data_IF_537032894229
#
_entry.id   IF_537032894229
#
_cell.length_a   1.000
_cell.length_b   1.000
_cell.length_c   1.000
_cell.angle_alpha   90.00
_cell.angle_beta   90.00
_cell.angle_gamma   90.00
#
_symmetry.space_group_name_H-M   'P 1'
#
loop_
_entity.id
_entity.type
_entity.pdbx_description
1 polymer ?
#
# COMPACT_ATOMS: atom_id res chain seq x y z
N UNK A 1 -6.53 -13.45 -13.31
CA UNK A 1 -6.37 -12.38 -14.70
C UNK A 1 -4.90 -13.07 -15.27
N UNK A 2 -5.10 -13.38 -16.77
CA UNK A 2 -4.84 -13.83 -17.71
C UNK A 2 -3.13 -13.13 -17.78
N UNK A 3 -1.88 -13.16 -17.57
CA UNK A 3 -0.55 -13.00 -18.14
C UNK A 3 -0.28 -11.92 -18.83
N UNK A 4 -0.97 -13.09 -20.56
CA UNK A 4 -1.40 -12.39 -21.38
C UNK A 4 -2.09 -10.91 -21.50
N UNK A 5 -3.02 -11.25 -21.02
CA UNK A 5 -4.32 -9.63 -20.62
C UNK A 5 -3.15 -8.65 -19.83
N UNK A 6 -2.73 -8.95 -19.00
CA UNK A 6 -2.20 -7.62 -17.98
C UNK A 6 -0.78 -7.23 -19.15
N UNK A 7 -0.17 -8.51 -19.99
CA UNK A 7 1.04 -8.07 -20.79
C UNK A 7 0.43 -6.87 -21.54
N UNK A 8 -0.95 -7.15 -22.42
CA UNK A 8 -1.26 -6.44 -23.92
C UNK A 8 -1.99 -5.18 -23.41
N UNK A 9 -2.72 -5.06 -21.77
CA UNK A 9 -2.83 -3.69 -21.03
C UNK A 9 -1.45 -2.82 -20.76
N UNK A 10 -0.60 -3.40 -20.50
CA UNK A 10 0.86 -2.50 -20.32
C UNK A 10 1.83 -2.34 -21.59
N UNK A 11 1.34 -3.24 -22.50
CA UNK A 11 2.39 -2.82 -23.81
C UNK A 11 1.02 -1.48 -24.01
N UNK A 12 -0.05 -1.34 -24.30
CA UNK A 12 -0.75 -0.59 -24.72
C UNK A 12 -0.42 0.71 -23.63
N UNK A 13 -0.23 0.59 -22.48
CA UNK A 13 0.08 1.90 -21.77
C UNK A 13 0.99 2.50 -21.53
N UNK A 14 2.44 1.42 -21.93
CA UNK A 14 3.61 1.93 -22.31
C UNK A 14 3.80 2.39 -23.93
N UNK A 15 3.30 1.78 -24.56
CA UNK A 15 3.28 2.54 -26.00
C UNK A 15 2.42 4.00 -26.08
N UNK A 16 1.37 4.13 -25.38
CA UNK A 16 0.62 5.15 -25.21
C UNK A 16 1.26 6.75 -24.21
N UNK A 17 1.91 5.83 -23.20
CA UNK A 17 2.79 7.04 -22.54
C UNK A 17 4.27 7.06 -23.40
N UNK A 18 4.48 6.00 -24.51
CA UNK A 18 5.92 6.49 -25.43
C UNK A 18 5.86 7.22 -26.21
N UNK A 19 4.06 7.02 -26.98
CA UNK A 19 3.54 7.99 -27.90
C UNK A 19 3.53 9.21 -27.37
N UNK A 20 3.11 9.49 -26.32
CA UNK A 20 2.58 10.66 -25.20
C UNK A 20 4.31 11.58 -25.31
N UNK A 21 5.55 10.52 -24.83
CA UNK A 21 6.51 11.26 -24.54
C UNK A 21 7.22 11.34 -26.06
N UNK A 22 7.04 10.76 -26.86
CA UNK A 22 7.61 10.72 -28.18
C UNK A 22 7.39 11.85 -29.05
N UNK A 23 5.51 11.88 -29.19
CA UNK A 23 4.47 13.10 -29.95
C UNK A 23 4.97 14.52 -29.44
N UNK A 24 5.58 14.60 -28.13
CA UNK A 24 6.29 15.83 -27.84
C UNK A 24 6.07 16.63 -28.93
N UNK A 25 6.97 16.32 -29.84
CA UNK A 25 7.19 17.38 -31.14
C UNK A 25 6.31 17.93 -32.24
N UNK A 26 4.68 16.77 -31.95
CA UNK A 26 4.01 16.96 -33.20
C UNK A 26 3.08 17.82 -32.32
N UNK A 27 2.60 17.59 -31.02
CA UNK A 27 1.57 17.94 -30.05
C UNK A 27 2.22 19.68 -29.90
N UNK A 28 3.43 20.03 -29.90
CA UNK A 28 4.09 20.87 -29.67
C UNK A 28 3.70 22.02 -30.92
N UNK A 29 4.23 21.28 -32.47
CA UNK A 29 3.61 21.76 -33.61
C UNK A 29 2.42 21.97 -33.86
N UNK A 30 1.20 21.28 -33.75
CA UNK A 30 -0.16 21.63 -33.38
C UNK A 30 -0.51 22.48 -32.67
N UNK A 31 0.09 22.51 -31.58
CA UNK A 31 -0.42 23.68 -30.57
C UNK A 31 0.49 24.79 -30.86
N UNK A 32 1.30 24.98 -31.67
CA UNK A 32 1.67 26.57 -32.57
C UNK A 32 0.89 26.81 -33.29
N UNK A 33 0.55 25.73 -33.96
CA UNK A 33 -0.56 26.27 -35.20
C UNK A 33 -1.85 26.81 -34.84
N UNK A 34 -2.39 26.32 -33.83
CA UNK A 34 -3.46 26.82 -32.99
C UNK A 34 -3.40 27.99 -31.95
N UNK A 35 -1.62 28.30 -31.20
CA UNK A 35 -1.46 29.75 -30.96
C UNK A 35 -1.25 30.73 -32.12
N UNK A 36 -0.79 30.31 -33.24
CA UNK A 36 -0.70 31.37 -34.27
C UNK A 36 -2.58 32.04 -34.41
N UNK A 37 -3.21 31.06 -34.09
CA UNK A 37 -4.67 31.24 -35.21
C UNK A 37 -4.86 31.69 -33.94
N UNK A 38 -5.19 31.68 -32.54
CA UNK A 38 -5.63 31.82 -31.58
C UNK A 38 -4.83 33.72 -31.14
N UNK A 39 -3.59 33.66 -31.55
CA UNK A 39 -3.00 35.45 -31.23
C UNK A 39 -3.08 36.11 -32.31
N UNK A 40 -3.42 36.09 -33.78
CA UNK A 40 -3.95 36.54 -34.96
C UNK A 40 -5.85 37.06 -34.47
N UNK A 41 -5.95 35.92 -33.79
CA UNK A 41 -7.25 36.56 -33.38
C UNK A 41 -7.38 37.74 -31.94
N UNK A 42 -6.00 37.39 -31.04
CA UNK A 42 -5.99 38.56 -30.17
C UNK A 42 -5.68 39.34 -30.30
N UNK A 43 -4.76 39.98 -31.07
CA UNK A 43 -3.50 40.75 -31.73
C UNK A 43 -4.29 42.33 -32.76
N UNK A 44 -5.49 41.98 -33.35
CA UNK A 44 -6.72 43.07 -33.66
C UNK A 44 -7.37 44.24 -32.63
N UNK A 45 -6.29 43.31 -31.44
CA UNK A 45 -7.48 44.44 -30.24
C UNK A 45 -6.56 45.25 -29.93
N UNK A 46 -6.13 46.46 -30.51
CA UNK A 46 -5.55 48.09 -30.32
C UNK A 46 -4.33 48.32 -29.12
N UNK A 47 -3.50 49.09 -28.99
CA UNK A 47 -2.31 49.64 -28.53
C UNK A 47 -2.97 50.30 -27.16
N UNK A 48 -4.11 50.97 -27.17
CA UNK A 48 -4.15 51.57 -26.20
C UNK A 48 -4.77 51.00 -24.60
N UNK A 49 -4.89 49.55 -24.70
CA UNK A 49 -5.47 48.11 -24.32
C UNK A 49 -3.83 48.02 -23.12
N UNK A 50 -2.74 47.82 -24.06
CA UNK A 50 -1.43 47.52 -22.91
C UNK A 50 -1.18 47.85 -21.80
N UNK A 51 -1.56 49.76 -21.54
CA UNK A 51 -1.08 50.17 -20.58
C UNK A 51 -2.15 50.02 -19.06
N UNK A 52 -3.37 49.84 -19.59
CA UNK A 52 -4.50 49.50 -18.65
C UNK A 52 -4.55 47.86 -17.87
N UNK A 53 -4.23 47.20 -18.62
CA UNK A 53 -4.12 45.52 -18.86
C UNK A 53 -2.32 45.37 -17.77
N UNK A 54 -1.66 46.49 -17.86
CA UNK A 54 -0.45 46.28 -16.99
C UNK A 54 -0.93 46.43 -15.24
N UNK A 55 -1.75 48.20 -15.77
CA UNK A 55 -1.72 48.08 -14.02
C UNK A 55 -2.90 47.15 -13.14
N UNK A 56 -4.10 46.59 -14.43
CA UNK A 56 -5.01 45.74 -13.91
C UNK A 56 -4.08 44.30 -13.50
N UNK A 57 -2.52 44.13 -14.28
CA UNK A 57 -1.83 42.87 -13.46
C UNK A 57 -1.65 43.15 -12.39
N UNK A 58 -1.15 44.43 -11.94
CA UNK A 58 -0.29 44.84 -10.63
C UNK A 58 -1.14 44.69 -9.48
N UNK A 59 -2.64 44.90 -9.99
CA UNK A 59 -3.51 44.90 -8.78
C UNK A 59 -3.81 43.59 -8.52
N UNK A 60 -3.73 42.75 -9.74
CA UNK A 60 -4.14 41.50 -9.48
C UNK A 60 -3.10 40.16 -8.92
N UNK A 61 -1.74 41.02 -9.09
CA UNK A 61 -0.75 40.62 -8.00
C UNK A 61 -0.64 40.75 -7.12
N UNK A 62 -0.75 41.77 -6.46
CA UNK A 62 -0.95 42.29 -5.01
C UNK A 62 -2.16 42.17 -4.09
N UNK A 63 -3.50 41.47 -4.72
CA UNK A 63 -4.66 41.30 -4.30
C UNK A 63 -4.11 39.25 -3.81
N UNK A 64 -3.57 39.07 -4.65
CA UNK A 64 -2.67 37.62 -4.63
C UNK A 64 -2.06 37.29 -3.77
N UNK A 65 -1.41 38.34 -3.55
CA UNK A 65 -0.23 38.15 -2.77
C UNK A 65 -1.00 38.18 -1.14
N UNK A 66 -1.82 39.08 -1.12
CA UNK A 66 -2.77 39.31 -0.09
C UNK A 66 -3.56 38.04 0.45
N UNK A 67 -4.08 37.49 -0.39
CA UNK A 67 -4.42 36.11 -0.20
C UNK A 67 -4.03 34.85 -0.14
N UNK A 68 -2.29 34.83 -1.16
CA UNK A 68 -2.03 33.61 -0.30
C UNK A 68 -1.09 34.11 0.98
N UNK A 69 -1.24 35.19 1.59
CA UNK A 69 -0.98 35.79 3.04
C UNK A 69 -1.72 35.21 3.58
N UNK A 70 -3.15 35.67 4.10
CA UNK A 70 -4.43 35.49 4.05
C UNK A 70 -4.42 34.28 4.29
N UNK A 71 -4.56 32.81 3.51
CA UNK A 71 -4.24 31.51 3.36
C UNK A 71 -3.22 30.97 4.23
N UNK A 72 -2.42 31.83 4.35
CA UNK A 72 -0.68 31.24 4.94
C UNK A 72 -1.17 31.13 6.47
N UNK A 73 -1.82 32.02 6.63
CA UNK A 73 -2.35 32.65 7.95
C UNK A 73 -3.58 30.64 8.75
N UNK A 74 -4.33 30.80 8.02
CA UNK A 74 -5.91 30.15 7.80
C UNK A 74 -5.29 28.46 7.68
N UNK A 75 -4.51 28.32 6.97
CA UNK A 75 -4.22 26.81 6.71
C UNK A 75 -3.76 26.23 8.03
N UNK A 76 -3.95 24.84 7.99
CA UNK A 76 -3.55 24.18 8.76
C UNK A 76 -2.29 23.21 9.45
N UNK A 77 -1.84 23.81 9.90
CA UNK A 77 -0.06 23.51 10.24
C UNK A 77 0.13 22.65 11.11
N UNK A 78 -0.76 21.95 12.03
CA UNK A 78 -0.57 20.65 13.00
C UNK A 78 0.40 19.56 12.69
N UNK A 79 1.68 19.63 13.50
CA UNK A 79 2.22 18.87 12.70
C UNK A 79 1.66 16.67 12.66
N UNK A 80 1.64 16.59 11.43
CA UNK A 80 1.13 15.35 10.94
C UNK A 80 2.24 14.23 11.96
N UNK A 81 1.90 13.52 12.76
CA UNK A 81 2.88 12.41 13.15
C UNK A 81 2.88 10.41 12.49
N UNK A 82 1.61 11.00 11.20
CA UNK A 82 1.74 10.28 10.32
C UNK A 82 2.37 10.89 9.37
N UNK A 83 2.53 12.22 8.54
CA UNK A 83 2.88 12.71 7.83
C UNK A 83 3.51 13.97 8.07
N UNK A 84 5.51 13.25 8.58
CA UNK A 84 5.96 14.67 9.07
C UNK A 84 6.39 15.67 8.13
N UNK A 85 6.10 15.26 6.43
CA UNK A 85 6.43 16.24 5.71
C UNK A 85 5.28 17.63 4.88
N UNK A 86 4.23 17.03 6.00
CA UNK A 86 2.93 17.62 5.27
C UNK A 86 3.04 19.32 5.19
N UNK A 87 3.58 19.41 6.49
CA UNK A 87 3.95 20.94 6.69
C UNK A 87 5.04 21.88 6.15
N UNK A 88 6.24 20.80 5.61
CA UNK A 88 7.29 21.47 5.02
C UNK A 88 6.56 21.46 3.16
N UNK A 89 6.19 20.74 3.05
CA UNK A 89 5.01 20.29 1.44
C UNK A 89 4.21 21.92 1.68
N UNK A 90 3.31 22.44 2.59
CA UNK A 90 2.88 23.52 2.53
C UNK A 90 3.87 24.51 2.53
N UNK A 91 4.41 24.51 3.12
CA UNK A 91 5.41 25.73 3.08
C UNK A 91 6.14 26.00 1.68
N UNK A 92 6.62 24.76 1.13
CA UNK A 92 7.10 25.12 -0.22
C UNK A 92 6.20 25.04 -1.68
N UNK A 93 5.11 24.80 -1.30
CA UNK A 93 3.78 25.13 -2.20
C UNK A 93 4.08 26.55 -1.87
N UNK A 94 3.28 27.17 -0.61
CA UNK A 94 3.31 28.83 -0.35
C UNK A 94 4.38 29.57 -1.16
N UNK A 95 5.69 29.17 -0.71
CA UNK A 95 6.89 29.87 -1.04
C UNK A 95 7.15 29.98 -2.86
N UNK A 96 6.34 28.81 -3.49
CA UNK A 96 7.05 28.86 -4.96
C UNK A 96 5.92 29.34 -5.75
N UNK A 97 4.62 29.34 -5.16
CA UNK A 97 3.42 30.60 -5.56
C UNK A 97 3.96 31.84 -5.08
N UNK A 98 4.37 32.76 -4.20
CA UNK A 98 4.14 33.89 -3.48
C UNK A 98 5.89 34.03 -4.67
N UNK A 99 6.70 33.58 -4.86
CA UNK A 99 7.77 33.40 -6.13
C UNK A 99 7.21 33.69 -7.30
N UNK A 100 6.69 33.04 -7.48
CA UNK A 100 6.56 33.37 -9.19
C UNK A 100 5.58 34.96 -9.16
N UNK A 101 4.36 34.67 -8.23
CA UNK A 101 3.70 36.33 -8.06
C UNK A 101 4.74 37.18 -8.24
N UNK A 102 5.67 37.18 -7.29
CA UNK A 102 6.78 38.11 -7.34
C UNK A 102 7.71 38.47 -8.25
N UNK A 103 8.19 37.69 -9.22
CA UNK A 103 9.21 37.51 -10.21
C UNK A 103 8.27 37.60 -11.81
N UNK A 104 6.92 37.58 -11.44
CA UNK A 104 5.88 37.58 -12.73
C UNK A 104 6.27 37.28 -14.13
N UNK A 105 7.07 36.45 -14.46
CA UNK A 105 7.98 35.75 -15.94
C UNK A 105 7.24 34.13 -16.03
N UNK A 106 6.76 33.81 -14.70
CA UNK A 106 6.16 32.28 -14.98
C UNK A 106 4.93 32.02 -14.26
N UNK A 107 3.67 33.08 -14.34
CA UNK A 107 2.78 32.66 -14.13
C UNK A 107 2.00 31.01 -14.25
N UNK A 108 2.52 30.49 -15.04
CA UNK A 108 2.79 28.76 -16.04
C UNK A 108 2.98 28.42 -14.66
N UNK A 109 4.21 28.39 -14.14
CA UNK A 109 4.71 27.60 -13.27
C UNK A 109 3.57 27.54 -11.77
N UNK A 110 2.86 28.80 -11.39
CA UNK A 110 1.88 29.19 -10.44
C UNK A 110 0.87 28.15 -10.44
N UNK A 111 0.62 28.32 -11.91
CA UNK A 111 -0.64 27.55 -12.37
C UNK A 111 -0.39 25.95 -12.15
N UNK A 112 0.61 25.65 -12.29
CA UNK A 112 1.08 24.24 -12.56
C UNK A 112 1.37 23.52 -11.00
N UNK A 113 2.06 24.43 -10.26
CA UNK A 113 1.98 24.00 -9.02
C UNK A 113 0.87 24.09 -7.94
N UNK A 114 -0.40 24.65 -8.36
CA UNK A 114 -1.90 24.80 -7.95
C UNK A 114 -2.28 23.45 -8.49
N UNK A 115 -2.39 23.21 -9.59
CA UNK A 115 -3.30 22.09 -10.40
C UNK A 115 -2.77 20.84 -9.98
N UNK A 116 -1.53 20.24 -10.22
CA UNK A 116 -0.81 19.03 -9.88
C UNK A 116 -0.79 18.79 -8.00
N UNK A 117 -0.84 19.91 -7.27
CA UNK A 117 -1.21 20.30 -5.93
C UNK A 117 -2.64 20.07 -5.53
N UNK A 118 -3.69 20.25 -6.22
CA UNK A 118 -4.93 19.76 -5.86
C UNK A 118 -5.10 18.49 -6.38
N UNK A 119 -4.61 17.41 -6.79
CA UNK A 119 -4.25 16.04 -7.09
C UNK A 119 -3.51 15.95 -5.98
N UNK A 120 -1.93 15.65 -5.65
CA UNK A 120 -1.16 15.28 -5.01
C UNK A 120 -1.43 15.44 -4.02
N UNK A 121 -1.97 16.16 -3.03
CA UNK A 121 -1.82 16.58 -1.95
C UNK A 121 -2.65 16.16 -0.85
N UNK A 122 -3.55 15.39 -1.68
CA UNK A 122 -4.17 14.26 -0.81
C UNK A 122 -3.71 13.01 -0.65
N UNK A 123 -3.26 12.72 -2.16
CA UNK A 123 -2.84 11.28 -2.69
C UNK A 123 -1.02 11.24 -1.89
N UNK A 124 -0.66 12.18 -1.80
CA UNK A 124 0.57 12.19 -1.26
C UNK A 124 1.07 12.29 -0.16
N UNK A 125 0.44 13.61 0.17
CA UNK A 125 1.02 14.72 1.64
C UNK A 125 -0.16 14.14 2.17
N UNK A 126 -1.08 13.68 2.71
CA UNK A 126 -2.06 13.57 3.22
C UNK A 126 -2.95 14.79 3.99
N UNK A 127 -2.51 15.36 2.98
CA UNK A 127 -2.80 17.43 3.53
C UNK A 127 -4.64 16.99 3.01
N UNK A 128 -5.23 17.66 4.06
CA UNK A 128 -6.98 17.45 4.06
C UNK A 128 -7.47 18.74 4.22
N UNK A 129 -7.06 19.59 4.34
CA UNK A 129 -7.25 20.82 4.86
C UNK A 129 -8.08 21.77 3.79
N UNK A 130 -9.27 21.98 3.84
CA UNK A 130 -10.17 22.71 2.64
C UNK A 130 -9.66 23.68 2.29
N UNK A 131 -9.07 24.07 3.35
CA UNK A 131 -8.54 25.82 3.11
C UNK A 131 -7.32 25.93 2.19
N UNK A 132 -6.62 24.98 2.35
CA UNK A 132 -5.37 24.54 1.29
C UNK A 132 -5.77 24.50 0.12
N UNK A 133 -6.85 23.50 -0.49
CA UNK A 133 -7.41 23.19 -1.73
C UNK A 133 -7.97 24.85 -2.29
N UNK A 134 -8.71 25.27 -1.23
CA UNK A 134 -9.73 26.65 -1.63
C UNK A 134 -8.88 27.63 -2.08
N UNK A 135 -7.44 27.45 -1.33
CA UNK A 135 -5.99 28.21 -1.59
C UNK A 135 -5.79 28.17 -3.38
N UNK A 136 -5.15 27.08 -2.88
CA UNK A 136 -4.78 26.42 -4.51
C UNK A 136 -5.87 26.60 -5.64
N UNK A 137 -7.41 26.90 -5.58
CA UNK A 137 -8.24 27.35 -6.78
C UNK A 137 -8.11 28.55 -6.94
N UNK A 138 -7.93 29.45 -6.14
CA UNK A 138 -8.15 30.65 -6.47
C UNK A 138 -6.75 31.49 -6.87
N UNK A 139 -5.52 30.82 -6.13
CA UNK A 139 -4.20 31.08 -6.67
C UNK A 139 -3.98 30.17 -8.64
N UNK A 140 -4.67 29.28 -9.05
CA UNK A 140 -5.01 28.81 -9.86
C UNK A 140 -5.50 29.81 -10.98
N UNK A 141 -7.10 29.94 -10.42
CA UNK A 141 -7.84 31.15 -11.17
C UNK A 141 -7.28 32.70 -11.68
N UNK A 142 -6.32 33.11 -10.47
CA UNK A 142 -5.50 34.43 -10.52
C UNK A 142 -4.38 34.61 -11.10
N UNK A 143 -3.44 32.94 -11.48
CA UNK A 143 -2.42 32.51 -12.26
C UNK A 143 -3.12 32.87 -14.39
N UNK A 144 -4.56 32.10 -13.97
CA UNK A 144 -4.69 32.28 -15.31
C UNK A 144 -5.08 33.70 -16.12
N UNK A 145 -5.63 34.26 -14.94
CA UNK A 145 -6.11 35.75 -15.07
C UNK A 145 -5.17 36.73 -15.53
N UNK A 146 -4.15 36.44 -14.97
CA UNK A 146 -2.28 37.47 -15.01
C UNK A 146 -1.73 36.77 -16.30
N UNK A 147 -1.83 35.56 -16.40
CA UNK A 147 -1.59 35.19 -17.92
C UNK A 147 -2.48 36.03 -19.08
N UNK A 148 -3.80 36.09 -18.94
CA UNK A 148 -4.56 36.45 -20.02
C UNK A 148 -4.25 38.06 -20.17
N UNK A 149 -3.56 38.87 -18.84
CA UNK A 149 -3.00 39.75 -18.92
C UNK A 149 -1.99 40.37 -19.77
N UNK A 150 -0.86 39.45 -19.13
CA UNK A 150 0.16 39.20 -19.96
C UNK A 150 0.41 38.89 -21.45
N UNK A 151 -0.03 39.56 -22.36
CA UNK A 151 -0.26 38.77 -23.73
C UNK A 151 1.30 38.32 -24.25
N UNK A 152 2.68 38.64 -24.19
CA UNK A 152 3.49 38.78 -24.32
C UNK A 152 4.37 37.14 -23.78
N UNK A 153 3.72 36.97 -22.32
CA UNK A 153 3.50 35.18 -22.37
C UNK A 153 2.65 34.19 -22.97
N UNK A 154 1.72 34.89 -23.15
CA UNK A 154 0.21 33.81 -23.35
C UNK A 154 0.78 32.31 -24.26
N UNK A 155 1.21 33.20 -24.75
CA UNK A 155 2.18 31.78 -26.05
C UNK A 155 2.75 31.28 -25.51
N UNK A 156 3.97 31.46 -24.54
CA UNK A 156 4.87 30.67 -24.19
C UNK A 156 4.23 29.49 -22.56
N UNK A 157 2.75 30.10 -22.68
CA UNK A 157 1.64 29.87 -21.36
C UNK A 157 1.52 28.44 -21.92
N UNK A 158 0.92 28.39 -23.20
CA UNK A 158 0.03 27.31 -23.72
C UNK A 158 0.87 26.18 -23.65
N UNK A 159 1.98 26.30 -24.17
CA UNK A 159 2.97 25.34 -24.25
C UNK A 159 3.83 24.50 -22.86
N UNK A 160 3.49 25.60 -22.00
CA UNK A 160 3.81 25.12 -20.15
C UNK A 160 2.40 24.62 -19.53
N UNK A 161 1.39 25.33 -20.24
CA UNK A 161 0.57 23.87 -19.57
C UNK A 161 -0.12 23.00 -20.20
N UNK A 162 0.41 22.96 -21.48
CA UNK A 162 0.10 21.40 -22.20
C UNK A 162 1.45 19.99 -21.21
N UNK A 163 2.26 21.11 -20.99
CA UNK A 163 3.48 20.03 -20.31
C UNK A 163 3.01 19.85 -19.46
N UNK A 164 2.54 20.69 -18.24
CA UNK A 164 2.23 19.94 -17.06
C UNK A 164 0.67 19.26 -16.72
N UNK A 165 -0.13 19.69 -17.64
CA UNK A 165 -1.43 18.60 -18.21
C UNK A 165 -0.95 17.55 -18.70
N UNK A 166 0.67 16.99 -19.16
CA UNK A 166 0.92 15.58 -19.56
C UNK A 166 1.61 15.41 -18.45
N UNK A 167 3.28 15.56 -17.75
CA UNK A 167 3.19 15.88 -17.04
C UNK A 167 2.68 14.81 -15.74
N UNK A 168 1.37 15.75 -15.71
CA UNK A 168 0.28 15.36 -14.45
C UNK A 168 -0.34 13.46 -14.49
N UNK A 169 -0.57 13.84 -15.83
CA UNK A 169 -1.71 12.46 -16.32
C UNK A 169 -0.66 11.22 -16.40
N UNK A 170 0.82 11.52 -16.61
CA UNK A 170 2.11 10.56 -16.63
C UNK A 170 1.75 10.03 -15.24
N UNK A 171 1.56 10.90 -14.12
CA UNK A 171 2.06 10.92 -12.99
C UNK A 171 0.96 10.16 -12.45
N UNK A 172 0.00 10.36 -13.15
CA UNK A 172 -1.54 9.83 -12.43
C UNK A 172 -1.58 8.11 -12.36
N UNK A 173 -0.99 7.94 -14.03
CA UNK A 173 -1.16 6.81 -14.59
C UNK A 173 0.21 5.90 -13.97
N UNK A 174 1.43 6.37 -13.65
CA UNK A 174 2.27 5.64 -12.98
C UNK A 174 1.84 5.35 -11.70
N UNK A 175 1.34 5.96 -10.89
CA UNK A 175 0.62 6.34 -9.60
C UNK A 175 -0.33 5.18 -9.55
N UNK A 176 -1.69 4.77 -10.89
CA UNK A 176 -2.68 4.39 -10.94
C UNK A 176 -2.03 2.10 -11.45
N UNK A 177 -1.39 2.45 -11.65
CA UNK A 177 -0.54 1.20 -12.60
C UNK A 177 0.41 0.63 -12.14
N UNK A 178 1.74 1.13 -12.17
CA UNK A 178 3.11 1.16 -11.66
C UNK A 178 3.41 0.99 -10.30
N UNK A 179 3.05 2.54 -9.44
CA UNK A 179 3.83 2.46 -8.29
C UNK A 179 2.50 2.36 -7.03
N UNK A 180 2.73 1.44 -5.92
CA UNK A 180 1.88 1.85 -4.70
C UNK A 180 2.20 2.61 -4.12
N UNK A 181 1.87 3.54 -3.05
CA UNK A 181 2.41 4.37 -2.10
C UNK A 181 2.10 3.59 -0.86
N UNK A 182 2.98 3.41 -0.03
CA UNK A 182 2.27 2.75 1.57
C UNK A 182 2.96 3.64 2.55
N UNK A 183 2.05 3.30 3.27
CA UNK A 183 2.89 4.01 4.84
C UNK A 183 2.68 2.78 5.79
N UNK A 184 3.64 2.62 6.26
CA UNK A 184 3.42 1.51 7.47
C UNK A 184 3.33 2.05 9.16
N UNK A 185 2.37 1.61 9.22
CA UNK A 185 1.95 2.43 10.73
C UNK A 185 2.79 1.34 11.74
N UNK A 186 3.61 -0.10 11.67
CA UNK A 186 3.62 -0.73 12.57
C UNK A 186 5.35 -1.15 12.92
N UNK A 187 5.93 -1.13 14.07
CA UNK A 187 7.17 -1.80 13.84
C UNK A 187 7.34 -2.91 13.44
N UNK A 188 7.02 -3.79 13.06
CA UNK A 188 6.87 -5.59 12.67
C UNK A 188 8.07 -5.71 11.08
N UNK A 189 8.56 -4.42 10.81
CA UNK A 189 9.45 -4.59 9.79
C UNK A 189 10.56 -3.84 10.79
N UNK A 190 11.07 -3.64 11.45
CA UNK A 190 12.06 -2.54 11.65
C UNK A 190 13.09 -3.23 12.52
N UNK A 191 14.42 -3.28 11.87
CA UNK A 191 15.00 -2.19 11.52
C UNK A 191 15.04 -1.84 10.14
N UNK A 192 14.32 -2.86 9.09
CA UNK A 192 14.55 -2.79 7.87
C UNK A 192 13.82 -1.68 7.43
N UNK A 193 12.50 -1.68 7.86
CA UNK A 193 11.38 -0.45 7.35
C UNK A 193 10.64 0.19 9.02
N UNK A 194 11.11 1.26 9.16
CA UNK A 194 10.38 2.00 10.38
C UNK A 194 8.77 2.47 10.54
N UNK A 195 8.40 2.22 11.05
CA UNK A 195 6.74 2.98 11.41
C UNK A 195 6.88 4.21 11.12
N UNK A 196 5.95 4.84 10.22
CA UNK A 196 5.71 6.28 9.10
C UNK A 196 7.06 6.40 8.32
N UNK A 197 7.96 5.16 7.79
CA UNK A 197 8.47 5.21 6.46
C UNK A 197 7.61 5.30 5.37
N UNK A 198 7.93 6.06 4.48
CA UNK A 198 7.50 5.80 3.31
C UNK A 198 7.77 5.34 1.51
N UNK A 199 7.06 4.66 1.22
CA UNK A 199 8.37 3.79 -0.02
C UNK A 199 7.01 3.47 -1.25
N UNK A 200 7.78 3.57 -1.77
CA UNK A 200 7.32 2.67 -3.23
C UNK A 200 7.49 1.59 -3.75
N UNK A 201 6.24 0.48 -4.06
CA UNK A 201 5.94 -0.48 -4.52
C UNK A 201 5.89 -0.95 -5.83
N UNK A 202 6.70 -1.72 -6.34
CA UNK A 202 6.48 -2.05 -8.16
C UNK A 202 4.90 -3.20 -8.03
N UNK A 203 3.98 -2.87 -8.30
CA UNK A 203 2.72 -3.81 -8.60
C UNK A 203 2.69 -4.41 -9.87
N UNK A 204 3.76 -4.18 -10.63
CA UNK A 204 3.99 -5.07 -11.99
C UNK A 204 4.75 -6.15 -11.87
N UNK A 205 5.68 -6.06 -10.98
CA UNK A 205 6.68 -7.38 -10.83
C UNK A 205 6.39 -8.97 -10.84
N UNK A 206 5.29 -8.76 -9.91
CA UNK A 206 4.64 -10.36 -9.68
C UNK A 206 3.11 -10.62 -10.69
N UNK A 207 3.11 -9.86 -11.55
CA UNK A 207 2.46 -10.23 -12.73
C UNK A 207 2.87 -11.06 -13.84
N UNK A 208 4.32 -11.11 -13.77
CA UNK A 208 5.28 -12.21 -14.73
C UNK A 208 6.05 -12.46 -14.10
N UNK A 209 6.38 -12.37 -12.98
CA UNK A 209 7.35 -13.00 -12.17
C UNK A 209 6.81 -13.70 -11.07
N UNK A 210 7.42 -15.17 -10.24
CA UNK A 210 7.10 -15.49 -9.44
C UNK A 210 7.95 -14.64 -7.85
N UNK A 211 7.40 -14.11 -7.01
CA UNK A 211 7.75 -13.84 -5.91
C UNK A 211 8.93 -14.66 -5.35
N UNK A 212 10.03 -13.93 -4.64
CA UNK A 212 11.20 -14.40 -4.24
C UNK A 212 11.57 -14.60 -3.05
N UNK A 213 12.48 -15.24 -2.30
CA UNK A 213 12.77 -15.31 -0.81
C UNK A 213 13.68 -14.25 -1.12
N UNK A 214 13.28 -13.55 0.20
CA UNK A 214 13.74 -12.22 0.44
C UNK A 214 13.54 -11.14 -0.37
N UNK A 215 12.69 -11.03 -1.02
CA UNK A 215 12.03 -9.80 -1.19
C UNK A 215 10.61 -9.50 -0.16
N UNK A 216 10.79 -7.84 -0.08
CA UNK A 216 9.70 -7.33 0.33
C UNK A 216 8.64 -7.14 0.21
N UNK A 217 7.42 -7.66 0.47
CA UNK A 217 6.37 -7.23 -0.39
C UNK A 217 5.29 -7.12 0.74
N UNK A 218 4.12 -6.03 -0.71
CA UNK A 218 2.96 -5.67 0.24
C UNK A 218 1.74 -6.53 -0.33
N UNK A 219 1.03 -6.89 0.44
CA UNK A 219 -0.16 -8.17 0.21
C UNK A 219 -1.37 -7.43 1.01
N UNK A 220 -2.53 -8.12 1.12
CA UNK A 220 -3.37 -7.98 1.36
C UNK A 220 -3.65 -9.66 2.01
N UNK A 221 -3.82 -9.16 3.45
CA UNK A 221 -3.61 -9.96 4.72
C UNK A 221 -4.68 -11.43 4.48
N UNK A 222 -4.49 -12.43 4.58
CA UNK A 222 -5.28 -13.50 5.01
C UNK A 222 -6.16 -13.62 5.63
N UNK A 223 -6.26 -12.94 6.66
CA UNK A 223 -7.23 -13.12 8.13
C UNK A 223 -8.42 -12.68 7.95
N UNK A 224 -8.61 -11.11 7.50
CA UNK A 224 -10.36 -10.10 7.34
C UNK A 224 -9.82 -9.74 6.10
N UNK A 225 -9.17 -9.59 5.29
CA UNK A 225 -8.73 -8.59 3.96
C UNK A 225 -9.25 -7.40 4.33
N UNK A 226 -8.74 -6.91 5.42
CA UNK A 226 -8.89 -5.73 5.17
C UNK A 226 -7.79 -4.75 5.25
N UNK A 227 -6.36 -5.24 5.59
CA UNK A 227 -5.73 -4.24 5.84
C UNK A 227 -4.12 -4.71 4.56
N UNK A 228 -3.59 -4.29 4.57
CA UNK A 228 -2.32 -4.27 3.36
C UNK A 228 -0.91 -4.64 4.44
N UNK A 229 -0.66 -5.69 4.47
CA UNK A 229 0.89 -5.82 5.19
C UNK A 229 1.70 -6.02 4.56
N UNK A 230 2.94 -5.78 5.31
CA UNK A 230 4.23 -5.58 4.55
C UNK A 230 5.08 -6.36 5.40
N UNK A 231 5.66 -7.30 4.74
CA UNK A 231 6.62 -8.65 5.13
C UNK A 231 7.87 -9.19 3.93
N UNK A 232 8.49 -9.76 4.76
CA UNK A 232 9.66 -10.02 3.74
C UNK A 232 9.52 -11.73 3.35
N UNK A 233 9.34 -12.09 2.35
CA UNK A 233 9.20 -13.60 1.67
C UNK A 233 10.77 -14.06 2.20
N UNK A 234 10.43 -15.82 3.08
CA UNK A 234 11.14 -16.27 3.52
C UNK A 234 10.99 -17.63 2.83
N UNK A 235 10.02 -18.33 2.28
CA UNK A 235 9.86 -19.25 1.56
C UNK A 235 8.99 -19.40 0.57
N UNK A 236 9.66 -20.34 -0.51
CA UNK A 236 8.78 -20.13 -2.05
C UNK A 236 7.97 -21.81 -2.15
N UNK A 237 6.90 -21.91 -2.74
CA UNK A 237 6.16 -23.02 -3.24
C UNK A 237 6.76 -24.31 -3.13
N UNK A 238 6.70 -25.49 -3.12
CA UNK A 238 7.90 -26.68 -2.82
C UNK A 238 8.80 -26.82 -2.42
N UNK A 239 9.54 -26.00 -1.51
CA UNK A 239 9.96 -25.89 -0.60
C UNK A 239 10.26 -26.23 0.83
N UNK A 240 11.15 -26.72 1.68
CA UNK A 240 10.55 -27.04 3.13
C UNK A 240 11.69 -26.23 3.79
N UNK A 241 10.86 -24.95 4.90
CA UNK A 241 11.34 -24.49 5.65
C UNK A 241 11.19 -25.13 7.14
N UNK A 242 12.42 -24.79 8.14
CA UNK A 242 12.83 -24.94 9.27
C UNK A 242 13.68 -23.90 9.96
N UNK A 243 13.58 -23.05 11.01
CA UNK A 243 13.84 -22.61 12.41
C UNK A 243 14.99 -23.41 12.39
N UNK A 244 16.58 -23.16 12.71
CA UNK A 244 17.57 -23.70 13.32
C UNK A 244 17.25 -23.64 14.95
N UNK A 245 18.06 -24.08 15.54
CA UNK A 245 18.25 -23.94 17.41
C UNK A 245 18.76 -22.65 17.64
N UNK A 246 20.10 -22.08 16.58
CA UNK A 246 20.73 -20.60 16.62
C UNK A 246 19.29 -19.57 16.44
N UNK A 247 18.45 -19.78 15.64
CA UNK A 247 17.12 -18.72 14.88
C UNK A 247 17.43 -18.65 13.94
N UNK A 248 18.26 -19.33 12.63
CA UNK A 248 18.63 -19.16 11.40
C UNK A 248 17.72 -19.78 11.18
N UNK A 249 17.06 -19.58 9.79
CA UNK A 249 16.01 -20.28 8.90
C UNK A 249 17.16 -21.05 7.73
N UNK A 250 16.40 -22.40 8.09
CA UNK A 250 16.93 -23.26 6.63
C UNK A 250 15.63 -23.86 5.71
N UNK A 251 16.11 -23.84 4.48
CA UNK A 251 15.47 -24.29 3.12
C UNK A 251 15.98 -25.30 2.65
N UNK A 252 15.04 -26.69 2.58
CA UNK A 252 15.56 -27.60 2.24
C UNK A 252 16.91 -28.04 2.57
N UNK A 253 16.82 -28.12 4.35
CA UNK A 253 18.02 -28.62 4.48
C UNK A 253 19.52 -27.75 4.79
N UNK A 254 19.40 -26.45 4.22
CA UNK A 254 20.78 -25.26 3.71
C UNK A 254 20.29 -24.52 4.75
N UNK A 255 21.25 -23.78 5.31
CA UNK A 255 21.17 -21.98 5.60
C UNK A 255 20.58 -21.45 4.51
N UNK A 256 19.43 -20.67 4.72
CA UNK A 256 18.76 -19.51 3.85
C UNK A 256 19.39 -18.62 3.26
N UNK A 257 20.45 -18.43 3.90
CA UNK A 257 21.20 -17.13 3.70
C UNK A 257 20.89 -15.67 3.87
N UNK A 258 19.72 -15.65 4.45
CA UNK A 258 19.28 -14.66 5.30
C UNK A 258 19.83 -14.09 6.84
N UNK A 259 19.78 -13.10 6.75
CA UNK A 259 21.08 -13.00 8.05
C UNK A 259 20.19 -12.58 8.94
N UNK A 260 18.92 -12.75 9.11
CA UNK A 260 17.65 -12.20 10.30
C UNK A 260 17.22 -13.71 10.73
N UNK A 261 17.31 -13.84 12.43
CA UNK A 261 17.21 -14.88 13.23
C UNK A 261 15.59 -14.76 13.64
N UNK A 262 14.49 -15.79 13.57
CA UNK A 262 13.80 -15.64 13.81
C UNK A 262 13.35 -16.97 15.13
N UNK A 263 12.74 -16.38 15.80
CA UNK A 263 11.77 -16.79 16.71
C UNK A 263 11.15 -18.04 16.67
N UNK A 264 11.00 -19.50 17.57
CA UNK A 264 10.27 -20.62 16.86
C UNK A 264 8.58 -20.31 18.02
N UNK A 265 8.23 -19.03 17.30
CA UNK A 265 7.04 -18.90 17.87
C UNK A 265 5.78 -19.29 16.99
N UNK A 266 4.41 -19.08 17.37
CA UNK A 266 3.00 -19.56 16.89
C UNK A 266 2.92 -21.33 16.78
N UNK A 267 2.54 -21.34 15.66
CA UNK A 267 2.23 -22.90 14.77
C UNK A 267 3.23 -23.19 14.65
N UNK A 268 4.13 -22.38 14.01
CA UNK A 268 5.69 -22.60 13.25
C UNK A 268 6.36 -23.78 14.27
N UNK A 269 6.41 -22.99 15.28
CA UNK A 269 7.50 -23.51 16.29
C UNK A 269 8.88 -23.74 15.34
N UNK A 270 9.69 -25.25 16.49
CA UNK A 270 10.61 -25.32 15.19
C UNK A 270 10.80 -26.35 14.71
N UNK A 271 9.44 -27.01 13.96
CA UNK A 271 8.92 -27.52 13.23
C UNK A 271 9.54 -27.64 11.70
N UNK A 272 9.86 -28.33 10.80
CA UNK A 272 9.84 -28.87 9.72
C UNK A 272 8.47 -28.38 8.62
N UNK A 273 8.60 -27.28 8.19
CA UNK A 273 7.33 -26.63 7.27
C UNK A 273 7.39 -27.17 6.03
N UNK A 274 6.53 -27.83 5.14
CA UNK A 274 6.94 -28.03 3.93
C UNK A 274 5.74 -26.83 3.44
N UNK A 275 6.31 -25.98 2.17
CA UNK A 275 5.10 -25.10 1.74
C UNK A 275 5.00 -25.30 0.69
N UNK A 276 2.90 -25.62 0.29
CA UNK A 276 2.76 -25.78 -1.03
C UNK A 276 2.30 -25.29 -2.01
N UNK A 277 2.73 -25.86 -3.17
CA UNK A 277 2.35 -25.88 -4.07
C UNK A 277 1.17 -25.61 -5.17
N UNK A 278 1.29 -25.35 -6.18
CA UNK A 278 -0.08 -25.41 -7.03
C UNK A 278 0.27 -27.11 -7.38
N UNK A 279 -1.21 -27.87 -7.37
CA UNK A 279 -1.41 -29.48 -7.86
C UNK A 279 -1.29 -29.86 -6.63
N UNK A 280 -0.45 -29.60 -5.38
CA UNK A 280 -0.34 -30.40 -4.20
C UNK A 280 -1.71 -30.45 -3.85
N UNK A 281 -1.94 -31.85 -3.35
CA UNK A 281 -3.13 -32.56 -2.59
C UNK A 281 -2.88 -32.36 -0.75
N UNK A 282 -3.79 -31.55 -0.54
CA UNK A 282 -4.00 -31.53 1.16
C UNK A 282 -5.21 -32.43 1.57
N UNK A 283 -5.04 -32.23 3.14
CA UNK A 283 -6.23 -33.14 4.23
C UNK A 283 -6.11 -32.00 5.18
N UNK A 284 -7.19 -32.14 5.95
CA UNK A 284 -6.90 -31.76 7.79
C UNK A 284 -6.13 -32.48 8.21
N UNK A 285 -5.33 -32.38 8.82
CA UNK A 285 -4.32 -32.73 10.10
C UNK A 285 -5.11 -32.50 11.25
N UNK A 286 -5.47 -31.30 11.72
CA UNK A 286 -5.94 -31.10 12.84
C UNK A 286 -6.46 -29.68 13.24
N UNK A 287 -7.26 -29.35 14.15
CA UNK A 287 -7.87 -28.11 14.37
C UNK A 287 -7.08 -27.92 16.09
N UNK A 288 -6.81 -26.38 15.80
CA UNK A 288 -5.73 -25.95 16.74
C UNK A 288 -6.50 -25.03 17.87
N UNK A 289 -7.25 -25.30 19.04
CA UNK A 289 -8.16 -24.27 19.90
C UNK A 289 -6.93 -23.20 21.13
N UNK A 290 -6.55 -22.62 20.49
CA UNK A 290 -5.91 -21.17 21.62
C UNK A 290 -6.90 -20.56 22.32
N UNK A 291 -6.82 -20.46 23.65
CA UNK A 291 -7.86 -19.27 24.59
C UNK A 291 -7.38 -17.98 24.38
N UNK A 292 -8.72 -17.38 24.08
CA UNK A 292 -8.70 -15.72 24.31
C UNK A 292 -8.55 -15.63 25.50
N UNK A 293 -8.37 -14.13 26.01
CA UNK A 293 -7.88 -13.88 27.43
C UNK A 293 -8.39 -12.11 27.42
N UNK A 294 -8.69 -11.70 28.92
CA UNK A 294 -8.76 -9.82 28.91
C UNK A 294 -7.17 -9.94 29.46
N UNK A 295 -6.28 -9.28 29.14
CA UNK A 295 -5.44 -8.56 29.20
C UNK A 295 -5.37 -6.68 29.38
N UNK A 296 -4.57 -6.08 29.91
CA UNK A 296 -4.39 -4.68 29.40
C UNK A 296 -3.48 -4.12 28.55
N UNK A 297 -3.69 -3.22 27.81
CA UNK A 297 -3.49 -2.90 26.73
C UNK A 297 -1.92 -1.90 27.08
N UNK A 298 -1.56 -1.46 26.35
CA UNK A 298 -0.31 -0.49 26.53
C UNK A 298 -0.50 0.75 27.73
N UNK A 299 -2.26 1.08 27.61
CA UNK A 299 -2.85 2.24 28.15
C UNK A 299 -3.49 1.74 29.25
N UNK A 300 -3.14 0.79 29.29
CA UNK A 300 -4.25 0.14 31.17
C UNK A 300 -5.70 -0.25 30.74
N UNK A 301 -5.95 -0.07 29.44
CA UNK A 301 -7.44 -0.44 29.18
C UNK A 301 -7.31 -1.77 29.21
N UNK A 302 -8.90 -2.67 29.42
CA UNK A 302 -9.08 -4.35 28.93
C UNK A 302 -8.58 -4.24 27.45
N UNK A 303 -8.24 -5.19 27.20
CA UNK A 303 -7.86 -5.55 25.74
C UNK A 303 -8.31 -6.92 25.89
N UNK A 304 -8.34 -7.21 24.70
CA UNK A 304 -9.01 -8.60 24.28
C UNK A 304 -7.63 -9.38 23.23
N UNK A 305 -7.46 -10.44 23.33
CA UNK A 305 -6.50 -11.27 22.68
C UNK A 305 -5.96 -12.81 22.87
N UNK A 306 -5.66 -13.00 21.41
CA UNK A 306 -5.18 -14.69 21.78
C UNK A 306 -4.13 -14.58 22.54
N UNK A 307 -4.10 -16.12 23.45
CA UNK A 307 -3.01 -16.24 24.21
C UNK A 307 -1.89 -17.13 23.31
N UNK A 308 -1.14 -16.49 22.37
CA UNK A 308 -0.47 -17.39 21.83
C UNK A 308 0.94 -17.87 22.19
N UNK A 309 1.43 -17.05 23.43
CA UNK A 309 2.01 -17.87 24.36
C UNK A 309 1.62 -19.23 24.78
N UNK A 310 0.47 -19.80 24.89
CA UNK A 310 -0.20 -20.89 24.53
C UNK A 310 0.36 -22.17 23.93
N UNK A 311 0.64 -21.52 22.51
CA UNK A 311 0.97 -22.47 21.92
C UNK A 311 2.19 -23.07 22.22
N UNK A 312 3.48 -22.36 22.81
CA UNK A 312 4.31 -22.96 23.45
C UNK A 312 4.74 -23.81 24.45
N UNK A 313 3.22 -23.84 25.89
CA UNK A 313 2.96 -24.36 26.93
C UNK A 313 2.05 -25.77 26.19
N UNK A 314 2.37 -26.62 26.58
CA UNK A 314 1.28 -28.13 25.53
C UNK A 314 0.32 -27.90 26.81
N UNK A 315 0.23 -27.67 27.83
CA UNK A 315 -1.44 -27.57 28.43
C UNK A 315 -1.75 -26.22 27.83
N UNK A 316 -1.68 -25.09 27.39
CA UNK A 316 -2.28 -24.23 27.36
C UNK A 316 -2.96 -24.19 25.71
N UNK A 317 -3.01 -24.91 25.15
CA UNK A 317 -3.62 -25.29 23.45
C UNK A 317 -4.34 -27.15 23.52
N UNK A 318 -5.09 -26.84 22.97
CA UNK A 318 -5.64 -28.19 22.46
C UNK A 318 -6.42 -28.64 21.10
N UNK A 319 -5.54 -29.68 20.73
CA UNK A 319 -5.62 -30.26 19.07
C UNK A 319 -7.15 -30.98 19.34
N UNK A 320 -7.82 -30.72 18.27
CA UNK A 320 -9.18 -31.18 18.10
C UNK A 320 -9.47 -31.81 16.87
N UNK A 321 -10.05 -32.86 16.61
CA UNK A 321 -10.68 -33.72 15.49
C UNK A 321 -12.16 -32.21 14.88
N UNK A 322 -12.42 -32.70 13.52
CA UNK A 322 -13.43 -31.35 12.78
C UNK A 322 -14.73 -32.09 13.45
N UNK A 323 -14.75 -32.85 13.94
CA UNK A 323 -16.36 -33.00 14.59
C UNK A 323 -16.45 -33.15 16.47
N UNK A 324 -15.28 -32.94 17.04
CA UNK A 324 -15.23 -32.09 18.07
C UNK A 324 -15.61 -30.48 18.02
N UNK A 325 -15.14 -29.92 16.58
CA UNK A 325 -14.88 -28.45 16.53
C UNK A 325 -16.45 -28.41 16.09
N UNK A 326 -17.11 -29.14 14.96
CA UNK A 326 -18.88 -28.87 14.59
C UNK A 326 -19.54 -28.74 16.33
N UNK A 327 -18.69 -30.12 16.95
CA UNK A 327 -19.88 -30.07 18.59
C UNK A 327 -19.79 -28.81 19.31
N UNK A 328 -18.76 -28.29 19.45
CA UNK A 328 -18.23 -26.80 19.81
C UNK A 328 -19.25 -25.71 19.35
N UNK A 329 -18.70 -25.36 18.31
CA UNK A 329 -19.30 -24.63 17.20
C UNK A 329 -21.11 -24.56 17.42
N UNK A 330 -21.59 -25.81 17.75
CA UNK A 330 -22.55 -26.41 17.31
C UNK A 330 -23.34 -25.92 15.84
N UNK A 331 -22.73 -25.97 14.70
CA UNK A 331 -23.25 -25.52 13.68
C UNK A 331 -22.70 -25.96 12.70
N UNK A 332 -22.95 -26.36 11.32
CA UNK A 332 -22.56 -26.64 10.36
C UNK A 332 -22.37 -25.70 9.01
N UNK A 333 -23.04 -24.07 9.07
CA UNK A 333 -23.39 -23.05 8.41
C UNK A 333 -22.11 -22.49 9.10
N UNK A 334 -21.22 -21.08 8.16
CA UNK A 334 -20.84 -20.14 8.57
C UNK A 334 -19.55 -20.74 9.67
N UNK A 335 -19.28 -21.47 9.24
CA UNK A 335 -17.72 -22.20 10.46
C UNK A 335 -16.81 -21.20 9.88
N UNK A 336 -16.63 -20.17 8.67
CA UNK A 336 -15.57 -18.93 8.62
C UNK A 336 -15.75 -17.97 9.42
N UNK A 337 -16.57 -17.82 10.17
CA UNK A 337 -16.83 -17.09 11.15
C UNK A 337 -15.97 -17.48 13.08
N UNK A 338 -15.70 -18.79 12.41
CA UNK A 338 -14.45 -19.26 13.78
C UNK A 338 -13.48 -19.20 13.57
N UNK A 339 -13.11 -19.42 12.35
CA UNK A 339 -11.82 -19.84 12.04
C UNK A 339 -10.65 -18.46 12.22
N UNK A 340 -9.74 -18.45 12.38
CA UNK A 340 -9.11 -17.32 12.54
C UNK A 340 -9.56 -15.79 13.33
N UNK A 341 -10.35 -16.61 14.28
CA UNK A 341 -11.33 -15.00 14.50
C UNK A 341 -10.86 -14.61 16.05
N UNK A 342 -10.26 -12.73 15.70
CA UNK A 342 -10.12 -12.24 16.65
C UNK A 342 -11.47 -11.21 16.59
N UNK A 343 -12.20 -11.27 16.30
CA UNK A 343 -13.73 -10.55 16.90
C UNK A 343 -14.45 -10.53 17.97
N UNK A 344 -14.71 -9.25 18.07
CA UNK A 344 -15.67 -9.83 19.74
C UNK A 344 -15.74 -10.57 20.80
N UNK A 345 -14.70 -10.94 21.46
CA UNK A 345 -14.52 -11.55 22.44
C UNK A 345 -15.09 -10.28 23.24
N UNK A 346 -16.15 -10.71 24.59
CA UNK A 346 -16.63 -9.75 25.31
C UNK A 346 -16.04 -10.27 27.03
N UNK A 347 -15.81 -9.76 27.70
CA UNK A 347 -15.39 -11.00 29.33
C UNK A 347 -16.86 -11.27 29.76
N UNK A 348 -18.10 -11.14 28.83
CA UNK A 348 -19.37 -11.93 29.43
C UNK A 348 -19.26 -13.36 28.22
N UNK A 349 -18.68 -13.36 27.54
CA UNK A 349 -18.34 -14.75 26.44
C UNK A 349 -16.69 -15.37 27.50
N UNK A 350 -16.34 -15.34 28.52
CA UNK A 350 -15.26 -16.03 28.75
C UNK A 350 -15.61 -17.43 29.51
N UNK A 351 -17.04 -17.63 29.31
CA UNK A 351 -17.56 -19.21 29.48
C UNK A 351 -17.96 -19.51 28.61
N UNK A 352 -18.61 -19.01 26.84
CA UNK A 352 -18.66 -19.92 25.81
C UNK A 352 -17.49 -20.05 25.03
N UNK A 353 -17.30 -21.55 24.95
CA UNK A 353 -16.09 -22.10 24.41
C UNK A 353 -16.00 -21.88 22.80
N UNK A 354 -16.91 -21.35 22.20
CA UNK A 354 -17.04 -20.71 20.57
C UNK A 354 -16.24 -18.92 20.88
N UNK A 355 -16.80 -18.41 21.49
CA UNK A 355 -16.17 -17.30 21.01
C UNK A 355 -15.40 -17.16 21.90
N UNK A 356 -14.75 -17.67 23.19
CA UNK A 356 -13.63 -17.25 23.87
C UNK A 356 -12.51 -18.07 23.25
N UNK A 357 -12.61 -18.99 22.52
CA UNK A 357 -11.42 -19.51 21.01
C UNK A 357 -11.29 -19.06 19.86
N UNK A 358 -9.64 -19.01 19.79
CA UNK A 358 -9.45 -18.79 18.57
C UNK A 358 -8.84 -20.19 17.83
N UNK A 359 -9.47 -20.51 17.13
CA UNK A 359 -9.80 -22.11 16.18
C UNK A 359 -8.49 -21.89 14.99
N UNK A 360 -7.48 -22.04 14.97
CA UNK A 360 -6.79 -22.51 14.01
C UNK A 360 -6.86 -23.87 13.58
N UNK A 361 -6.43 -24.20 11.96
CA UNK A 361 -5.74 -26.01 11.65
C UNK A 361 -4.67 -25.67 10.88
N UNK A 362 -4.35 -27.37 10.75
CA UNK A 362 -3.15 -27.49 10.35
C UNK A 362 -3.42 -28.66 8.77
N UNK A 363 -2.36 -28.91 7.99
CA UNK A 363 -2.85 -28.99 6.77
C UNK A 363 -2.04 -30.90 6.97
N UNK A 364 -2.03 -31.13 6.38
CA UNK A 364 -1.57 -32.61 5.63
C UNK A 364 -1.31 -32.55 4.04
N UNK A 365 0.24 -32.69 3.30
CA UNK A 365 0.27 -33.24 1.83
C UNK A 365 0.30 -34.45 1.64
N UNK A 366 -0.25 -35.00 0.46
CA UNK A 366 0.13 -36.19 0.22
C UNK A 366 1.44 -36.50 -0.07
N UNK A 367 1.94 -37.60 0.79
CA UNK A 367 3.06 -38.14 0.69
C UNK A 367 3.98 -37.71 1.49
N UNK A 368 4.11 -36.57 2.09
CA UNK A 368 4.89 -35.86 3.05
C UNK A 368 4.55 -36.30 4.29
N UNK A 369 5.30 -35.74 4.78
CA UNK A 369 5.49 -36.01 6.48
C UNK A 369 5.68 -34.64 7.50
N UNK A 370 6.24 -33.88 6.74
CA UNK A 370 6.24 -32.09 6.97
C UNK A 370 5.11 -31.93 7.34
N UNK A 371 5.00 -30.75 8.75
CA UNK A 371 3.79 -30.09 9.14
C UNK A 371 3.44 -28.87 7.69
N UNK A 372 2.34 -28.72 7.68
CA UNK A 372 1.46 -27.61 6.92
C UNK A 372 0.45 -26.48 7.71
N UNK A 373 1.22 -25.50 7.77
CA UNK A 373 0.40 -24.61 8.19
C UNK A 373 -0.70 -24.19 7.57
N UNK A 374 -2.26 -23.16 8.21
CA UNK A 374 -3.27 -23.06 7.80
C UNK A 374 -2.75 -22.20 6.25
N UNK A 375 -4.13 -22.44 5.72
CA UNK A 375 -4.19 -21.68 4.73
C UNK A 375 -5.76 -21.28 5.01
N UNK A 376 -5.59 -19.93 5.17
CA UNK A 376 -6.61 -19.00 5.96
C UNK A 376 -7.54 -19.02 4.49
N UNK A 377 -7.05 -19.02 3.48
CA UNK A 377 -7.93 -18.09 2.19
C UNK A 377 -9.23 -19.05 1.96
N UNK A 378 -9.10 -20.63 2.69
CA UNK A 378 -10.22 -21.53 2.42
C UNK A 378 -11.49 -21.13 3.29
N UNK A 379 -11.22 -20.09 4.31
CA UNK A 379 -11.99 -19.21 5.01
C UNK A 379 -13.18 -18.52 4.14
N UNK A 380 -12.51 -18.48 2.64
CA UNK A 380 -13.43 -17.20 2.09
C UNK A 380 -14.17 -18.10 1.08
N UNK A 381 -13.66 -19.38 1.01
CA UNK A 381 -14.73 -20.34 -0.08
C UNK A 381 -15.28 -21.48 1.10
N UNK A 382 -16.42 -21.48 1.38
CA UNK A 382 -17.59 -22.42 2.73
C UNK A 382 -17.45 -23.88 1.57
N UNK A 383 -17.51 -24.00 0.52
CA UNK A 383 -16.99 -25.43 0.01
C UNK A 383 -16.15 -26.10 0.11
N UNK A 384 -15.00 -25.23 -0.19
CA UNK A 384 -13.38 -25.87 0.14
C UNK A 384 -13.38 -26.40 1.82
N UNK A 385 -13.78 -25.26 2.56
CA UNK A 385 -13.91 -25.31 4.43
C UNK A 385 -14.61 -26.41 4.57
N UNK A 386 -15.70 -26.70 3.97
CA UNK A 386 -17.16 -27.99 4.42
C UNK A 386 -16.64 -29.35 3.86
N UNK A 387 -15.52 -29.26 2.89
CA UNK A 387 -14.96 -30.53 2.29
C UNK A 387 -13.37 -30.55 3.00
N UNK A 388 -13.08 -29.55 3.88
CA UNK A 388 -11.60 -29.79 4.32
C UNK A 388 -12.30 -30.49 5.73
N UNK A 389 -13.24 -30.01 6.27
CA UNK A 389 -13.86 -30.60 7.63
C UNK A 389 -14.38 -31.70 7.41
N UNK A 390 -14.87 -32.40 6.50
CA UNK A 390 -15.42 -33.65 6.20
C UNK A 390 -14.44 -34.77 6.05
N UNK A 391 -13.07 -34.31 5.70
CA UNK A 391 -11.89 -34.81 5.54
C UNK A 391 -11.69 -35.03 4.28
N UNK A 392 -12.49 -34.45 3.28
CA UNK A 392 -12.20 -34.78 1.81
C UNK A 392 -10.23 -34.00 1.39
N UNK A 393 -9.83 -34.70 0.62
CA UNK A 393 -8.55 -34.05 0.09
C UNK A 393 -8.77 -32.88 -0.93
N UNK A 394 -8.50 -31.42 -1.07
CA UNK A 394 -8.88 -30.94 -1.56
C UNK A 394 -7.03 -30.72 -2.81
N UNK A 395 -7.37 -30.30 -4.11
CA UNK A 395 -6.36 -30.12 -5.21
C UNK A 395 -5.66 -28.38 -5.04
N UNK A 396 -4.84 -27.93 -4.89
CA UNK A 396 -4.77 -26.79 -4.78
C UNK A 396 -4.51 -26.14 -5.87
N UNK A 397 -5.25 -24.35 -5.74
CA UNK A 397 -4.93 -24.23 -7.44
C UNK A 397 -4.55 -22.95 -7.39
N UNK A 398 -3.43 -22.65 -6.20
CA UNK A 398 -2.21 -21.30 -6.38
C UNK A 398 -1.10 -21.81 -5.55
N UNK A 399 -0.15 -21.14 -5.79
CA UNK A 399 1.44 -21.29 -5.28
C UNK A 399 0.86 -20.21 -3.73
N UNK A 400 1.62 -21.08 -2.52
CA UNK A 400 2.28 -20.25 -1.50
C UNK A 400 3.51 -19.80 -0.77
N UNK A 401 3.14 -19.01 -0.13
CA UNK A 401 4.30 -18.34 0.48
C UNK A 401 4.49 -18.17 2.47
N UNK A 402 5.41 -18.17 2.74
CA UNK A 402 5.57 -18.14 4.04
C UNK A 402 6.18 -16.17 4.15
N UNK A 403 5.73 -15.61 4.50
CA UNK A 403 6.16 -14.32 4.44
C UNK A 403 6.30 -13.88 6.46
N UNK A 404 7.54 -13.30 7.20
CA UNK A 404 7.64 -12.69 7.48
C UNK A 404 8.24 -11.86 7.97
N UNK A 405 8.09 -10.54 9.78
CA UNK A 405 8.45 -9.81 9.68
C UNK A 405 9.75 -9.86 9.92
N UNK A 406 10.57 -8.88 10.10
CA UNK A 406 12.10 -8.26 9.73
C UNK A 406 12.41 -8.36 11.16
N UNK A 407 11.27 -7.30 12.65
CA UNK A 407 11.08 -7.49 14.14
C UNK A 407 10.24 -8.46 14.69
N UNK A 408 11.23 -9.87 14.54
CA UNK A 408 10.90 -11.22 14.83
C UNK A 408 10.15 -10.99 16.34
N UNK A 409 10.55 -10.30 16.95
CA UNK A 409 9.56 -10.73 18.43
C UNK A 409 8.53 -9.73 18.33
N UNK A 410 8.21 -8.82 17.81
CA UNK A 410 7.01 -7.81 17.45
C UNK A 410 6.42 -8.33 15.86
N UNK A 411 6.13 -8.91 15.49
CA UNK A 411 5.76 -9.55 14.22
C UNK A 411 4.36 -10.61 14.02
N UNK A 412 3.26 -10.31 14.22
CA UNK A 412 2.11 -11.18 13.89
C UNK A 412 2.25 -11.72 12.39
N UNK A 413 2.84 -12.05 11.96
CA UNK A 413 3.08 -12.78 10.23
C UNK A 413 2.59 -14.76 10.23
N UNK A 414 3.18 -15.09 9.22
CA UNK A 414 3.24 -16.36 8.96
C UNK A 414 3.36 -17.38 10.23
N UNK A 415 4.02 -17.15 11.36
CA UNK A 415 4.37 -17.92 12.38
C UNK A 415 3.11 -18.25 12.56
N UNK A 416 1.99 -17.17 12.80
CA UNK A 416 0.61 -17.39 13.52
C UNK A 416 -0.57 -17.68 12.35
N UNK A 417 -0.57 -17.22 11.85
CA UNK A 417 -1.73 -17.32 10.34
C UNK A 417 -1.35 -17.83 9.54
N UNK A 418 -0.17 -18.51 8.97
CA UNK A 418 0.11 -19.66 7.97
C UNK A 418 0.39 -18.74 6.96
N UNK A 419 0.26 -19.52 5.51
CA UNK A 419 0.71 -19.15 4.50
C UNK A 419 -0.08 -18.20 3.49
N UNK A 420 0.67 -17.07 2.74
CA UNK A 420 0.13 -16.10 1.99
C UNK A 420 -0.06 -16.92 0.14
N UNK A 421 -1.48 -16.62 -0.23
CA UNK A 421 -1.36 -17.42 -1.93
C UNK A 421 -1.18 -16.02 -2.25
N UNK A 422 -0.14 -16.72 -3.50
CA UNK A 422 0.00 -15.84 -4.69
C UNK A 422 -0.35 -14.34 -5.01
N UNK A 423 -1.99 -14.69 -5.60
CA UNK A 423 -3.07 -13.52 -5.45
C UNK A 423 -3.29 -12.25 -5.07
N UNK A 424 -2.71 -12.76 -3.51
CA UNK A 424 -2.86 -11.79 -2.86
C UNK A 424 -1.55 -11.00 -2.24
N UNK A 425 -0.33 -11.24 -2.93
CA UNK A 425 1.20 -10.76 -3.03
C UNK A 425 0.89 -9.18 -4.51
N UNK A 426 0.45 -8.24 -3.91
CA UNK A 426 0.35 -6.87 -4.72
C UNK A 426 1.54 -6.61 -5.42
N UNK A 427 2.66 -6.35 -4.85
CA UNK A 427 3.97 -5.82 -4.94
C UNK A 427 5.31 -5.61 -4.60
N UNK A 428 5.93 -5.68 -5.09
CA UNK A 428 7.43 -5.71 -4.27
C UNK A 428 8.11 -4.00 -4.06
N UNK A 429 8.11 -4.23 -2.63
CA UNK A 429 9.05 -2.81 -1.94
C UNK A 429 10.15 -2.64 -2.73
N UNK A 430 10.13 -1.41 -3.65
CA UNK A 430 11.70 -1.08 -3.78
C UNK A 430 12.34 0.20 -3.51
N UNK A 431 11.56 1.37 -3.21
CA UNK A 431 12.37 2.25 -2.75
C UNK A 431 11.85 2.92 -1.50
N UNK A 432 12.58 3.38 -0.39
CA UNK A 432 12.32 4.50 1.06
C UNK A 432 12.50 5.81 0.14
N UNK A 433 11.15 6.67 -0.24
CA UNK A 433 11.51 8.15 -0.36
C UNK A 433 11.49 8.96 0.76
N UNK A 434 10.88 8.36 1.84
CA UNK A 434 10.76 9.53 3.45
C UNK A 434 11.26 8.04 4.79
N UNK A 435 11.58 9.02 5.22
CA UNK A 435 12.70 9.94 5.63
C UNK A 435 13.38 9.97 4.65
N UNK A 436 13.78 11.90 4.30
CA UNK A 436 14.47 11.83 2.96
C UNK A 436 15.93 11.77 3.29
N UNK A 437 16.74 11.71 4.76
CA UNK A 437 17.88 11.19 4.91
C UNK A 437 18.03 9.33 4.93
N UNK A 438 17.46 8.53 4.43
CA UNK A 438 16.83 7.27 4.38
C UNK A 438 16.67 7.11 3.06
N UNK A 439 16.23 7.93 1.93
CA UNK A 439 16.24 7.68 0.83
C UNK A 439 17.58 6.38 -0.08
N UNK A 440 16.52 5.60 -0.29
CA UNK A 440 16.99 4.73 -1.64
C UNK A 440 16.51 3.60 -1.38
N UNK A 441 17.39 2.40 -2.17
CA UNK A 441 16.13 0.97 -2.18
C UNK A 441 16.44 0.44 -0.81
N UNK A 442 15.39 -0.42 -0.58
CA UNK A 442 15.16 -1.37 0.31
C UNK A 442 15.81 -2.47 -0.01
N UNK A 443 16.28 -3.20 1.31
CA UNK A 443 17.02 -4.88 0.85
C UNK A 443 16.21 -5.63 2.21
#
# INVERSE_FOLDING_TARGET
MNVVIWGAIYVVLSVMLGLFLFKEKQIIEFFKEKEKIMAEKIENVTTEKKSKDKTLGDILTFIGIIILFVFFLLVDKTPDSTMPIKNMVIYIVFGAILINLIIRKSHELMILISAVMLILSKAMFNIQDVKFYIMLIIMLIIGCLLMLLYKEELAKSFHAIETTITAVVIVLIIQTFFLGNYVVPTASMSPTIEPKDRFFANMILYKFTDPKKGDIIAFKEPKDNKVMYTKRLIGEPGQTLQIAEDGKLMIDGSYSGLPVAYEKDGILGGDKIYIPKKGDKVKLDKIIMIGKGVGKDDNGNDAIGTDWSGLQIADRHKEITAEEFLNIVGTKKDLQQYIANDSSFNKDDINDMKNNTYFLYTLKVEGRDEKILPILDFKYDSAKLEKLLSGETLTLDHDYYIAMGDNTKNSLDSRYWGYVQDNRIKGKILVRFWPLYKFGLIK
#
